data_IF_438149220339
#
_entry.id   IF_438149220339
#
_cell.length_a   1.000
_cell.length_b   1.000
_cell.length_c   1.000
_cell.angle_alpha   90.00
_cell.angle_beta   90.00
_cell.angle_gamma   90.00
#
_symmetry.space_group_name_H-M   'P 1'
#
loop_
_entity.id
_entity.type
_entity.pdbx_description
1 polymer ?
#
# COMPACT_ATOMS: atom_id res chain seq x y z
N UNK A 1 -26.40 9.31 -4.67
CA UNK A 1 -25.39 8.86 -3.65
C UNK A 1 -24.52 9.82 -3.63
N UNK A 2 -24.51 10.43 -2.38
CA UNK A 2 -23.50 11.54 -2.29
C UNK A 2 -22.05 10.99 -1.84
N UNK A 3 -21.19 11.84 -3.41
CA UNK A 3 -20.13 11.76 -3.43
C UNK A 3 -18.92 11.13 -2.17
N UNK A 4 -19.44 11.96 -0.97
CA UNK A 4 -18.86 12.04 0.17
C UNK A 4 -18.73 10.89 0.73
N UNK A 5 -19.57 10.25 0.94
CA UNK A 5 -20.21 8.39 1.34
C UNK A 5 -19.22 7.74 0.99
N UNK A 6 -19.21 7.94 -0.83
CA UNK A 6 -18.41 6.38 -1.50
C UNK A 6 -16.77 6.83 -0.97
N UNK A 7 -16.61 8.02 -0.96
CA UNK A 7 -14.86 8.49 -0.79
C UNK A 7 -14.97 7.94 0.52
N UNK A 8 -15.66 7.80 1.40
CA UNK A 8 -15.63 7.06 2.65
C UNK A 8 -15.01 6.27 3.01
N UNK A 9 -15.45 4.98 2.17
CA UNK A 9 -16.15 3.90 2.11
C UNK A 9 -14.54 3.36 1.43
N UNK A 10 -13.49 4.22 1.10
CA UNK A 10 -12.40 3.72 0.00
C UNK A 10 -11.29 4.86 0.27
N UNK A 11 -10.22 3.71 0.64
CA UNK A 11 -8.65 4.18 0.93
C UNK A 11 -7.97 3.58 -0.20
N UNK A 12 -7.02 5.01 -0.62
CA UNK A 12 -6.47 4.86 -1.45
C UNK A 12 -5.13 5.14 -1.42
N UNK A 13 -3.67 3.99 -1.86
CA UNK A 13 -2.45 4.66 -1.42
C UNK A 13 -2.21 4.35 -2.83
N UNK A 14 -1.41 5.58 -3.52
CA UNK A 14 -0.84 5.92 -4.55
C UNK A 14 0.35 5.36 -4.72
N UNK A 15 1.02 5.14 -5.97
CA UNK A 15 2.77 5.45 -6.26
C UNK A 15 3.34 6.60 -5.81
N UNK A 16 2.95 7.36 -5.95
CA UNK A 16 3.66 8.76 -5.27
C UNK A 16 2.70 9.63 -4.13
N UNK A 17 3.47 9.31 -3.36
CA UNK A 17 2.54 9.78 -1.86
C UNK A 17 3.37 11.48 -1.49
N UNK A 18 2.59 12.32 -1.37
CA UNK A 18 2.51 13.58 -1.43
C UNK A 18 2.51 13.69 0.16
N UNK A 19 3.04 14.22 0.40
CA UNK A 19 3.03 14.58 2.10
C UNK A 19 2.92 16.08 2.56
N UNK A 20 2.18 16.90 3.30
CA UNK A 20 2.16 18.27 3.24
C UNK A 20 2.86 18.78 4.17
N UNK A 21 3.46 19.40 4.24
CA UNK A 21 4.29 20.72 5.42
C UNK A 21 3.69 20.56 6.39
N UNK A 22 3.51 19.92 7.21
CA UNK A 22 2.63 19.71 8.75
C UNK A 22 2.98 18.51 9.61
N UNK A 23 2.73 18.04 10.64
CA UNK A 23 3.31 16.51 11.00
C UNK A 23 2.76 15.42 10.94
N UNK A 24 3.56 14.70 11.07
CA UNK A 24 2.91 13.15 10.93
C UNK A 24 1.70 12.89 11.30
N UNK A 25 1.02 13.49 12.38
CA UNK A 25 0.11 13.43 13.03
C UNK A 25 -0.94 13.73 12.00
N UNK A 26 -0.87 14.87 11.41
CA UNK A 26 -1.69 15.51 10.77
C UNK A 26 -2.16 14.83 9.12
N UNK A 27 -0.59 14.55 9.06
CA UNK A 27 -0.41 13.84 7.72
C UNK A 27 -1.48 12.52 7.56
N UNK A 28 -1.36 11.93 8.80
CA UNK A 28 -2.13 10.97 8.67
C UNK A 28 -3.81 10.86 8.82
N UNK A 29 -4.00 12.04 9.77
CA UNK A 29 -5.43 11.93 10.10
C UNK A 29 -6.05 13.73 8.78
N UNK A 30 -5.49 13.05 7.78
CA UNK A 30 -5.43 14.55 6.77
C UNK A 30 -6.90 14.77 6.33
N UNK A 31 -7.89 13.44 6.07
CA UNK A 31 -9.11 13.62 5.76
C UNK A 31 -9.91 13.03 7.27
N UNK A 32 -9.13 12.93 8.37
CA UNK A 32 -10.29 12.91 9.70
C UNK A 32 -9.51 13.84 10.74
N UNK A 33 -9.59 15.09 10.33
CA UNK A 33 -8.42 16.25 10.97
C UNK A 33 -8.73 16.35 12.80
N UNK A 34 -10.15 15.55 13.17
CA UNK A 34 -10.47 15.36 14.60
C UNK A 34 -10.54 14.17 15.24
N UNK A 35 -9.80 13.19 13.85
CA UNK A 35 -9.18 11.54 14.92
C UNK A 35 -8.43 11.83 16.59
N UNK A 36 -8.42 11.17 17.11
CA UNK A 36 -7.74 10.82 18.28
C UNK A 36 -6.48 10.78 17.75
N UNK A 37 -5.33 11.12 18.69
CA UNK A 37 -3.82 10.73 18.65
C UNK A 37 -4.07 8.96 18.85
N UNK A 38 -4.84 8.34 19.63
CA UNK A 38 -5.22 7.14 19.88
C UNK A 38 -5.44 6.27 18.44
N UNK A 39 -6.37 6.71 17.14
CA UNK A 39 -6.61 6.33 16.01
C UNK A 39 -5.70 6.22 15.04
N UNK A 40 -4.92 7.59 14.85
CA UNK A 40 -3.45 8.05 14.71
C UNK A 40 -2.62 6.86 14.63
N UNK A 41 -2.84 6.51 15.80
CA UNK A 41 -1.22 5.39 16.32
C UNK A 41 -1.91 4.30 15.95
N UNK A 42 -3.40 3.79 15.96
CA UNK A 42 -3.57 2.42 15.34
C UNK A 42 -3.29 2.07 14.10
N UNK A 43 -3.66 3.41 13.16
CA UNK A 43 -3.32 3.22 11.53
C UNK A 43 -2.01 3.04 11.40
N UNK A 44 -1.25 3.68 12.03
CA UNK A 44 0.20 3.96 11.90
C UNK A 44 0.78 2.58 12.26
N UNK A 45 0.80 1.70 13.66
CA UNK A 45 0.38 0.69 14.03
C UNK A 45 0.18 -0.61 13.00
N UNK A 46 -1.25 -0.17 12.12
CA UNK A 46 -1.50 -1.25 10.98
C UNK A 46 -0.18 -1.69 9.72
N UNK A 47 -0.18 -0.24 9.83
CA UNK A 47 1.09 0.58 8.25
C UNK A 47 2.34 0.07 8.71
N UNK A 48 3.08 -0.01 9.77
CA UNK A 48 4.38 -0.72 10.18
C UNK A 48 5.02 0.68 10.47
N UNK A 49 4.59 1.73 10.31
CA UNK A 49 5.05 3.11 10.72
C UNK A 49 5.23 3.35 12.36
N UNK A 50 4.78 2.90 12.74
CA UNK A 50 5.18 3.23 14.39
C UNK A 50 6.18 3.68 15.03
N UNK A 51 6.79 2.34 14.61
CA UNK A 51 8.11 2.23 15.58
C UNK A 51 9.42 3.16 15.04
N UNK A 52 9.11 3.75 13.74
CA UNK A 52 9.92 4.81 13.17
C UNK A 52 9.62 6.25 13.67
N UNK A 53 7.92 6.64 13.50
CA UNK A 53 7.45 7.44 13.57
C UNK A 53 7.86 8.03 15.03
N UNK A 54 8.13 6.94 15.87
CA UNK A 54 8.45 7.32 17.73
C UNK A 54 10.09 7.81 17.51
N UNK A 55 11.24 7.02 16.48
CA UNK A 55 12.43 7.70 16.36
C UNK A 55 12.55 8.85 15.83
N UNK A 56 11.74 9.61 15.10
CA UNK A 56 11.56 11.19 15.10
C UNK A 56 11.72 12.00 16.12
N UNK A 57 12.42 13.32 15.62
CA UNK A 57 12.67 14.19 17.05
C UNK A 57 11.31 14.70 17.79
N UNK A 58 10.20 14.40 17.30
CA UNK A 58 9.19 14.94 18.08
C UNK A 58 8.52 13.56 18.02
N UNK A 59 8.50 12.23 17.41
CA UNK A 59 7.49 11.66 17.48
C UNK A 59 6.31 12.03 15.77
N UNK A 60 5.28 11.95 16.43
CA UNK A 60 3.99 11.97 15.56
C UNK A 60 3.59 13.56 15.46
N UNK A 61 4.25 14.77 16.46
CA UNK A 61 4.03 16.04 16.10
C UNK A 61 5.67 16.55 15.36
N UNK A 62 6.34 15.58 14.68
CA UNK A 62 7.09 15.89 13.83
C UNK A 62 6.92 16.33 12.61
N UNK A 63 7.57 17.62 12.62
CA UNK A 63 6.69 18.48 10.63
C UNK A 63 7.95 18.13 10.03
N UNK A 64 6.80 17.35 8.71
CA UNK A 64 7.56 17.50 7.65
C UNK A 64 8.09 17.93 6.63
N UNK A 65 8.85 18.41 6.62
CA UNK A 65 9.56 19.03 5.45
C UNK A 65 8.63 19.15 4.21
N UNK A 66 8.92 19.89 2.73
CA UNK A 66 8.72 19.96 1.43
C UNK A 66 8.24 18.63 1.44
N UNK A 67 7.12 17.62 0.98
CA UNK A 67 7.18 16.29 0.54
C UNK A 67 7.93 15.40 1.21
N UNK A 68 7.97 15.49 3.08
CA UNK A 68 8.66 14.50 3.14
C UNK A 68 10.37 14.09 2.83
N UNK A 69 10.72 15.06 2.21
CA UNK A 69 12.10 15.00 1.76
C UNK A 69 13.34 14.40 3.26
N UNK A 70 13.15 14.39 3.98
CA UNK A 70 13.53 13.67 5.39
C UNK A 70 13.42 12.34 5.66
N UNK A 71 12.00 11.49 5.04
CA UNK A 71 11.98 10.55 4.80
C UNK A 71 12.55 9.60 4.30
N UNK A 72 12.71 8.25 4.03
CA UNK A 72 13.09 6.90 2.85
C UNK A 72 11.86 7.28 2.21
N UNK A 73 11.92 6.70 0.66
CA UNK A 73 10.72 6.18 0.44
C UNK A 73 9.53 4.57 0.84
N UNK A 74 9.88 4.50 1.39
CA UNK A 74 9.59 2.95 2.29
C UNK A 74 8.82 3.50 3.84
N UNK A 75 9.34 4.90 4.34
CA UNK A 75 8.91 5.68 5.18
C UNK A 75 7.86 6.61 4.90
N UNK A 76 7.59 7.61 3.96
CA UNK A 76 6.93 8.61 3.11
C UNK A 76 5.81 6.68 2.90
N UNK A 77 6.12 5.76 2.19
CA UNK A 77 4.95 4.84 2.18
C UNK A 77 3.71 4.30 2.82
N UNK A 78 4.47 3.98 4.44
CA UNK A 78 3.95 3.55 5.37
C UNK A 78 3.08 4.58 5.95
N UNK A 79 3.47 5.81 5.73
CA UNK A 79 2.58 7.17 6.46
C UNK A 79 1.26 7.40 5.40
N UNK A 80 1.62 6.89 4.24
CA UNK A 80 0.59 6.94 3.31
C UNK A 80 -0.38 5.90 2.91
N UNK A 81 -0.04 4.64 3.72
CA UNK A 81 -0.96 3.40 4.00
C UNK A 81 -1.54 3.83 5.08
N UNK A 82 -1.05 4.25 6.44
CA UNK A 82 -1.84 4.74 7.56
C UNK A 82 -2.67 5.76 7.06
N UNK A 83 -2.46 6.65 6.27
CA UNK A 83 -3.20 7.58 5.87
C UNK A 83 -5.05 7.17 5.24
N UNK A 84 -4.12 6.24 4.45
CA UNK A 84 -5.26 4.84 3.88
C UNK A 84 -6.30 4.47 4.43
N UNK A 85 -5.72 4.49 5.87
CA UNK A 85 -6.48 3.33 6.79
C UNK A 85 -7.27 3.61 7.66
N UNK A 86 -7.23 4.81 7.90
CA UNK A 86 -7.73 6.20 8.75
C UNK A 86 -9.58 6.48 8.10
N UNK A 87 -9.94 5.97 9.50
CA UNK A 87 -11.64 6.01 8.92
C UNK A 87 -12.42 4.64 8.62
N UNK A 88 -11.20 3.62 8.57
CA UNK A 88 -11.36 2.42 8.22
C UNK A 88 -12.13 1.67 7.19
N UNK A 89 -12.05 1.99 5.94
CA UNK A 89 -12.32 1.90 4.66
C UNK A 89 -12.46 0.32 4.75
N UNK A 90 -13.94 -0.07 3.90
CA UNK A 90 -14.46 -1.18 3.56
C UNK A 90 -13.43 -1.71 2.01
N UNK A 91 -13.08 -0.45 1.34
CA UNK A 91 -12.34 -0.94 0.31
C UNK A 91 -10.93 -0.14 0.43
N UNK A 92 -9.48 -0.84 0.09
CA UNK A 92 -8.39 -0.53 0.24
C UNK A 92 -7.59 -0.77 -1.01
N UNK A 93 -7.02 0.35 -2.14
CA UNK A 93 -6.64 0.35 -3.31
C UNK A 93 -4.83 0.72 -3.18
N UNK A 94 -4.33 -0.29 -3.78
CA UNK A 94 -3.45 -0.27 -3.55
C UNK A 94 -2.65 0.05 -4.84
N UNK A 95 -2.07 1.66 -5.51
CA UNK A 95 -1.72 1.58 -6.80
C UNK A 95 -0.30 1.67 -6.87
N UNK A 96 0.32 0.32 -7.07
CA UNK A 96 2.01 0.44 -7.69
C UNK A 96 2.80 0.93 -6.25
N UNK A 97 1.95 0.80 -5.47
CA UNK A 97 2.48 1.72 -3.95
C UNK A 97 3.55 0.83 -3.18
N UNK A 98 3.88 -0.45 -3.59
CA UNK A 98 4.98 -1.16 -3.26
C UNK A 98 6.02 -1.03 -4.29
N UNK A 99 6.24 -0.50 -5.76
CA UNK A 99 7.30 -0.80 -6.47
C UNK A 99 8.40 -0.18 -6.15
N UNK A 100 8.07 1.54 -5.35
CA UNK A 100 9.36 1.97 -4.87
C UNK A 100 9.87 2.08 -3.48
N UNK A 101 9.56 0.47 -3.20
CA UNK A 101 10.04 0.45 -1.57
C UNK A 101 11.44 -0.15 -1.62
N UNK A 102 12.27 -0.43 -0.47
CA UNK A 102 13.00 -0.92 0.04
C UNK A 102 12.58 -2.76 0.18
N UNK A 103 13.49 -3.61 0.17
CA UNK A 103 13.38 -5.12 0.72
C UNK A 103 12.64 -5.24 1.51
N UNK A 104 13.35 -4.53 2.72
CA UNK A 104 12.69 -4.47 4.05
C UNK A 104 11.65 -4.04 4.86
N UNK A 105 10.85 -2.49 3.93
CA UNK A 105 9.92 -2.02 3.90
C UNK A 105 8.96 -2.68 3.23
N UNK A 106 9.06 -3.72 1.95
CA UNK A 106 8.14 -4.30 1.23
C UNK A 106 7.96 -5.70 2.22
N UNK A 107 8.84 -6.17 2.81
CA UNK A 107 8.66 -7.24 3.72
C UNK A 107 7.75 -6.86 5.16
N UNK A 108 7.90 -5.66 5.97
CA UNK A 108 6.96 -5.22 6.53
C UNK A 108 5.63 -5.05 6.35
N UNK A 109 5.44 -4.54 4.74
CA UNK A 109 4.23 -4.30 4.86
C UNK A 109 3.52 -5.47 4.27
N UNK A 110 4.24 -6.24 3.57
CA UNK A 110 3.54 -7.72 3.35
C UNK A 110 3.15 -8.58 4.36
N UNK A 111 3.63 -8.61 5.74
CA UNK A 111 3.75 -9.02 7.02
C UNK A 111 2.32 -8.43 7.61
N UNK A 112 1.75 -7.43 7.27
CA UNK A 112 1.01 -6.23 7.73
C UNK A 112 0.19 -6.56 6.60
N UNK A 113 0.15 -7.21 5.72
CA UNK A 113 -1.18 -6.91 4.51
C UNK A 113 -2.36 -8.05 5.23
N UNK A 114 -1.85 -8.88 5.66
CA UNK A 114 -2.80 -10.04 6.15
C UNK A 114 -3.78 -8.83 7.39
N UNK A 115 -3.40 -8.49 7.88
CA UNK A 115 -3.86 -7.57 9.28
C UNK A 115 -4.67 -6.54 8.34
N UNK A 116 -4.40 -6.46 7.28
CA UNK A 116 -4.60 -4.85 6.71
C UNK A 116 -6.06 -5.25 5.82
N UNK A 117 -5.69 -6.42 5.52
CA UNK A 117 -6.99 -7.14 4.89
C UNK A 117 -7.84 -7.83 5.48
N UNK A 118 -8.04 -8.23 7.30
CA UNK A 118 -9.05 -8.87 7.89
C UNK A 118 -10.11 -7.60 7.47
N UNK A 119 -11.40 -8.25 7.00
CA UNK A 119 -12.59 -7.20 7.17
C UNK A 119 -12.74 -6.39 5.79
N UNK A 120 -12.07 -6.16 5.15
CA UNK A 120 -11.51 -4.99 4.13
C UNK A 120 -12.08 -5.90 2.36
N UNK A 121 -12.05 -5.24 1.74
CA UNK A 121 -11.77 -5.88 0.22
C UNK A 121 -10.79 -4.81 -0.40
N UNK A 122 -9.80 -5.80 -0.82
CA UNK A 122 -8.06 -5.06 -1.08
C UNK A 122 -8.22 -5.12 -2.30
N UNK A 123 -7.69 -4.29 -3.33
CA UNK A 123 -6.84 -4.23 -4.76
C UNK A 123 -5.93 -3.97 -4.60
N UNK A 124 -5.10 -4.23 -5.50
CA UNK A 124 -3.51 -4.39 -5.77
C UNK A 124 -3.63 -4.74 -6.96
N UNK A 125 -3.36 -3.32 -7.42
CA UNK A 125 -1.96 -3.45 -9.19
C UNK A 125 -0.55 -2.89 -8.69
N UNK A 126 -0.07 -3.59 -9.52
CA UNK A 126 1.34 -4.39 -9.13
C UNK A 126 1.84 -4.52 -10.16
N UNK A 127 2.74 -3.96 -10.89
CA UNK A 127 3.76 -4.13 -11.86
C UNK A 127 5.12 -5.18 -11.39
N UNK A 128 5.10 -6.18 -9.70
CA UNK A 128 5.76 -6.89 -9.54
C UNK A 128 4.88 -8.08 -9.61
N UNK A 129 4.91 -8.93 -9.77
CA UNK A 129 4.21 -10.10 -9.59
C UNK A 129 4.03 -11.01 -8.57
N UNK A 130 5.37 -10.43 -7.78
CA UNK A 130 5.32 -11.51 -6.38
C UNK A 130 4.45 -10.41 -5.36
N UNK A 131 3.98 -9.38 -5.66
CA UNK A 131 3.43 -8.64 -4.52
C UNK A 131 1.72 -9.07 -5.14
N UNK A 132 1.48 -9.49 -5.60
CA UNK A 132 0.00 -10.27 -5.92
C UNK A 132 0.04 -11.72 -6.02
N UNK A 133 1.39 -12.41 -5.71
CA UNK A 133 1.13 -13.63 -5.44
C UNK A 133 0.40 -14.44 -4.28
N UNK A 134 0.18 -13.39 -3.27
CA UNK A 134 -0.53 -14.18 -2.38
C UNK A 134 -1.81 -13.50 -2.23
N UNK A 135 -2.72 -13.06 -3.14
CA UNK A 135 -4.13 -12.42 -3.66
C UNK A 135 -5.12 -13.76 -3.69
N UNK A 136 -5.91 -13.65 -2.59
CA UNK A 136 -7.39 -15.24 -3.48
C UNK A 136 -7.63 -14.63 -4.98
N UNK A 137 -7.35 -14.33 -5.60
CA UNK A 137 -7.90 -13.64 -6.99
C UNK A 137 -6.97 -12.53 -7.56
N UNK A 138 -6.26 -12.92 -8.93
CA UNK A 138 -5.69 -12.40 -9.64
C UNK A 138 -6.59 -11.97 -11.05
N UNK A 139 -5.77 -10.69 -11.29
CA UNK A 139 -7.03 -10.44 -12.86
C UNK A 139 -5.82 -10.21 -13.80
N UNK A 140 -5.83 -10.61 -14.93
CA UNK A 140 -5.07 -10.14 -15.96
C UNK A 140 -5.59 -9.35 -17.04
N UNK A 141 -4.77 -8.08 -17.14
CA UNK A 141 -5.40 -7.55 -17.79
C UNK A 141 -4.45 -7.18 -19.51
N UNK A 142 -5.06 -7.29 -20.32
CA UNK A 142 -4.67 -7.09 -22.03
C UNK A 142 -5.08 -6.15 -22.93
N UNK A 143 -4.64 -5.40 -23.40
CA UNK A 143 -5.44 -4.56 -24.25
C UNK A 143 -7.09 -3.97 -23.72
N UNK A 144 -6.56 -3.23 -22.64
CA UNK A 144 -8.08 -2.78 -21.70
C UNK A 144 -9.62 -3.90 -21.55
N UNK A 145 -9.27 -5.53 -21.68
CA UNK A 145 -9.46 -6.40 -21.48
C UNK A 145 -9.24 -7.41 -20.12
N UNK A 146 -10.18 -8.22 -19.35
CA UNK A 146 -9.47 -8.98 -19.38
C UNK A 146 -8.95 -9.90 -19.96
N UNK A 147 -8.10 -10.99 -19.69
CA UNK A 147 -7.72 -12.10 -20.58
C UNK A 147 -7.92 -12.81 -20.05
N UNK A 148 -7.21 -13.23 -18.36
CA UNK A 148 -7.49 -14.19 -17.55
C UNK A 148 -8.04 -13.61 -15.54
N UNK A 149 -8.56 -15.04 -15.31
CA UNK A 149 -8.80 -14.49 -14.07
C UNK A 149 -8.70 -16.01 -13.24
N UNK A 150 -7.96 -15.99 -11.75
CA UNK A 150 -7.63 -17.34 -11.42
C UNK A 150 -6.74 -16.43 -10.21
N UNK A 151 -6.60 -17.79 -9.13
CA UNK A 151 -5.51 -17.87 -8.05
C UNK A 151 -4.39 -18.16 -8.56
N UNK A 152 -3.09 -17.22 -8.19
CA UNK A 152 -1.62 -17.92 -8.54
C UNK A 152 -1.29 -19.44 -9.31
N UNK A 153 -1.87 -20.15 -8.86
CA UNK A 153 -1.68 -21.35 -8.67
C UNK A 153 -2.35 -21.77 -9.98
N UNK A 154 -3.58 -21.47 -10.40
CA UNK A 154 -5.01 -21.89 -11.58
C UNK A 154 -3.73 -20.93 -12.68
N UNK A 155 -3.70 -19.75 -12.26
CA UNK A 155 -3.19 -18.95 -13.75
C UNK A 155 -1.39 -19.27 -14.32
N UNK A 156 -0.72 -19.97 -13.45
CA UNK A 156 0.48 -20.67 -13.91
C UNK A 156 -0.07 -22.15 -14.31
N UNK A 157 -0.97 -22.77 -13.75
CA UNK A 157 -1.00 -24.07 -14.69
C UNK A 157 -1.32 -23.64 -16.06
N UNK A 158 -2.44 -23.05 -16.55
CA UNK A 158 -2.76 -22.01 -17.28
C UNK A 158 -1.78 -22.16 -18.85
N UNK A 159 -1.14 -21.73 -18.41
CA UNK A 159 0.06 -21.13 -19.43
C UNK A 159 0.05 -20.38 -20.08
N UNK A 160 -1.08 -19.13 -19.67
CA UNK A 160 -1.31 -17.78 -20.35
C UNK A 160 -0.53 -16.89 -20.46
N UNK A 161 -1.33 -15.65 -20.09
CA UNK A 161 -0.75 -14.31 -20.14
C UNK A 161 0.21 -14.26 -18.77
N UNK A 162 -0.23 -14.63 -17.92
CA UNK A 162 -0.22 -14.29 -16.40
C UNK A 162 1.16 -15.61 -15.89
N UNK A 163 1.09 -16.55 -17.02
CA UNK A 163 2.62 -17.37 -16.64
C UNK A 163 3.41 -16.78 -17.20
N UNK A 164 3.26 -16.25 -18.93
CA UNK A 164 4.64 -16.26 -19.27
C UNK A 164 5.66 -14.55 -18.27
N UNK A 165 4.39 -13.71 -17.97
CA UNK A 165 4.92 -12.77 -17.34
C UNK A 165 5.70 -13.03 -16.37
N UNK A 166 5.15 -13.68 -15.44
CA UNK A 166 5.53 -14.40 -14.03
C UNK A 166 6.76 -14.89 -14.83
N UNK A 167 7.23 -15.83 -15.54
CA UNK A 167 8.74 -16.52 -16.26
C UNK A 167 9.66 -15.32 -16.43
N UNK A 168 9.26 -14.21 -17.05
CA UNK A 168 10.02 -13.36 -17.34
C UNK A 168 10.55 -12.32 -16.20
N UNK A 169 9.84 -12.19 -15.15
CA UNK A 169 10.39 -11.30 -14.19
C UNK A 169 10.88 -12.36 -13.24
N UNK A 170 11.18 -13.21 -13.32
CA UNK A 170 11.59 -14.34 -12.94
C UNK A 170 13.37 -14.54 -13.25
N UNK A 171 13.54 -14.90 -14.89
CA UNK A 171 14.45 -14.43 -15.00
C UNK A 171 15.39 -13.07 -14.74
N UNK A 172 14.80 -11.84 -15.50
CA UNK A 172 15.33 -11.04 -14.73
C UNK A 172 15.94 -10.94 -13.23
N UNK A 173 15.09 -11.23 -12.25
CA UNK A 173 15.72 -11.01 -11.08
C UNK A 173 16.74 -11.73 -10.89
N UNK A 174 17.31 -12.93 -11.77
CA UNK A 174 18.14 -13.85 -11.66
C UNK A 174 19.59 -13.29 -12.11
N UNK A 175 19.09 -12.25 -13.23
CA UNK A 175 20.61 -11.87 -14.20
C UNK A 175 20.90 -10.88 -13.41
N UNK A 176 20.43 -10.25 -12.48
CA UNK A 176 20.11 -8.97 -11.26
C UNK A 176 21.21 -9.15 -9.83
N UNK A 177 21.30 -10.16 -9.66
CA UNK A 177 22.13 -10.79 -8.47
C UNK A 177 24.09 -11.30 -8.50
#
# INVERSE_FOLDING_TARGET
MQPAWLRSQIGVVLQENYLFNRSVRHNIALRHPTASLESVIAAARLAGAHDFILRLPLGYDTVLAEAGSSLSGGQRQRIAIARALMGDPRILIFDEATSALDDESQALIQDNMASIAQGRTVIIIAHRLSAVRHCQRIIALEQGRISESGSHQQLLANGGCYSRLWALQQALCKEAS
#
